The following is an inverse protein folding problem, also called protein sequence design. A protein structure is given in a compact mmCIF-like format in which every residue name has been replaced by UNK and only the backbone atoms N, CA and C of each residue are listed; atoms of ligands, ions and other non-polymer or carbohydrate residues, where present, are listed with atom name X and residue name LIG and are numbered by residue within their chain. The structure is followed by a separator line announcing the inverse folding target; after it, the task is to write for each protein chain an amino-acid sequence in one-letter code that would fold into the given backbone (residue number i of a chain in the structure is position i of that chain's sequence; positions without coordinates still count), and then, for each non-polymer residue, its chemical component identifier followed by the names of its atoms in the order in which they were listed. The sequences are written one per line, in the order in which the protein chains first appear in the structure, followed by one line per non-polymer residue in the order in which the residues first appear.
data_IF_016931083098
#
_entry.id   IF_016931083098
#
_cell.length_a   1.000
_cell.length_b   1.000
_cell.length_c   1.000
_cell.angle_alpha   90.00
_cell.angle_beta   90.00
_cell.angle_gamma   90.00
#
_symmetry.space_group_name_H-M   'P 1'
#
loop_
_entity.id
_entity.type
_entity.pdbx_description
1 polymer ?
#
# COMPACT_ATOMS: atom_id res chain seq x y z
N UNK A 1 -19.56 13.65 2.74
CA UNK A 1 -18.73 12.76 2.18
C UNK A 1 -17.32 12.34 2.63
N UNK A 2 -17.05 11.12 2.52
CA UNK A 2 -15.75 11.14 2.58
C UNK A 2 -14.81 11.46 1.48
N UNK A 3 -13.49 12.22 2.33
CA UNK A 3 -12.23 12.57 1.17
C UNK A 3 -12.18 11.91 0.44
N UNK A 4 -12.22 11.88 -1.43
CA UNK A 4 -11.72 10.66 -2.32
C UNK A 4 -10.70 10.79 -3.20
N UNK A 5 -9.53 10.95 -3.73
CA UNK A 5 -8.90 11.06 -4.87
C UNK A 5 -9.13 9.93 -5.77
N UNK A 6 -9.04 10.32 -6.98
CA UNK A 6 -8.91 9.34 -8.50
C UNK A 6 -7.51 9.38 -8.36
N UNK A 7 -7.58 7.46 -8.09
CA UNK A 7 -5.87 6.81 -8.89
C UNK A 7 -6.58 6.42 -9.62
N UNK A 8 -4.88 6.99 -10.74
CA UNK A 8 -4.85 6.22 -12.16
C UNK A 8 -3.60 5.59 -11.85
N UNK A 9 -3.89 3.86 -12.38
CA UNK A 9 -2.60 2.99 -12.19
C UNK A 9 -2.97 2.15 -13.86
N UNK A 10 -1.33 1.11 -14.02
CA UNK A 10 -1.68 0.94 -14.99
C UNK A 10 -1.50 -0.64 -13.95
N UNK A 11 -2.48 -1.33 -14.67
CA UNK A 11 -2.23 -2.92 -13.81
C UNK A 11 -2.52 -4.05 -14.97
N UNK A 12 -2.10 -5.18 -14.71
CA UNK A 12 -2.52 -6.47 -15.35
C UNK A 12 -3.92 -6.17 -15.86
N UNK A 13 -3.87 -6.79 -17.12
CA UNK A 13 -5.21 -7.01 -17.31
C UNK A 13 -5.94 -8.69 -16.80
N UNK A 14 -4.88 -9.25 -16.21
CA UNK A 14 -5.15 -10.65 -15.72
C UNK A 14 -5.91 -9.95 -14.61
N UNK A 15 -5.65 -8.93 -13.96
CA UNK A 15 -6.21 -8.85 -12.43
C UNK A 15 -7.43 -7.97 -12.35
N UNK A 16 -7.90 -7.10 -13.69
CA UNK A 16 -8.75 -6.61 -13.39
C UNK A 16 -9.70 -7.66 -14.12
N UNK A 17 -9.51 -8.13 -14.83
CA UNK A 17 -10.52 -9.90 -14.62
C UNK A 17 -11.18 -10.35 -13.49
N UNK A 18 -9.82 -10.51 -12.58
CA UNK A 18 -10.43 -11.46 -11.47
C UNK A 18 -10.93 -10.46 -10.85
N UNK A 19 -10.76 -8.94 -10.84
CA UNK A 19 -11.84 -8.11 -9.97
C UNK A 19 -12.93 -8.03 -10.54
N UNK A 20 -13.17 -8.16 -12.05
CA UNK A 20 -14.44 -7.79 -12.69
C UNK A 20 -15.57 -9.42 -12.08
N UNK A 21 -14.76 -10.54 -12.31
CA UNK A 21 -15.08 -11.78 -11.58
C UNK A 21 -15.65 -11.58 -10.61
N UNK A 22 -15.39 -11.28 -9.34
CA UNK A 22 -16.05 -11.12 -8.19
C UNK A 22 -16.98 -9.66 -7.85
N UNK A 23 -17.14 -8.71 -8.92
CA UNK A 23 -18.14 -8.24 -8.88
C UNK A 23 -19.35 -8.46 -9.60
N UNK A 24 -19.21 -9.30 -10.40
CA UNK A 24 -20.39 -10.20 -11.52
C UNK A 24 -20.99 -11.32 -10.08
N UNK A 25 -20.06 -11.72 -9.36
CA UNK A 25 -20.70 -13.01 -8.03
C UNK A 25 -21.19 -11.70 -7.03
N UNK A 26 -21.03 -10.89 -7.15
CA UNK A 26 -21.94 -9.60 -6.26
C UNK A 26 -21.48 -9.65 -4.82
N UNK A 27 -19.96 -9.97 -4.79
CA UNK A 27 -18.76 -10.00 -3.59
C UNK A 27 -18.54 -8.61 -3.34
N UNK A 28 -18.72 -7.31 -4.42
CA UNK A 28 -18.09 -6.40 -4.38
C UNK A 28 -19.02 -5.71 -5.40
N UNK A 29 -20.03 -4.49 -5.12
CA UNK A 29 -20.77 -3.62 -5.74
C UNK A 29 -19.77 -2.85 -7.42
N UNK A 30 -18.64 -2.96 -6.97
CA UNK A 30 -17.79 -2.09 -7.93
C UNK A 30 -15.90 -2.35 -8.46
N UNK A 31 -15.65 -1.97 -9.19
CA UNK A 31 -14.21 -2.17 -9.08
C UNK A 31 -13.64 -1.28 -7.79
N UNK A 32 -13.98 -0.26 -7.75
CA UNK A 32 -13.49 0.86 -7.27
C UNK A 32 -13.59 0.18 -5.11
N UNK A 33 -14.35 -0.45 -4.83
CA UNK A 33 -14.54 -0.81 -3.83
C UNK A 33 -13.88 -1.94 -3.68
N UNK A 34 -13.44 -3.02 -4.32
CA UNK A 34 -12.17 -4.17 -4.29
C UNK A 34 -11.29 -4.06 -4.11
N UNK A 35 -10.74 -2.48 -4.83
CA UNK A 35 -10.05 -2.05 -4.96
C UNK A 35 -9.63 -1.44 -3.41
N UNK A 36 -10.13 -0.51 -3.22
CA UNK A 36 -10.23 0.39 -1.96
C UNK A 36 -9.98 -1.20 -1.14
N UNK A 37 -10.43 -2.35 -0.92
CA UNK A 37 -10.51 -3.30 0.32
C UNK A 37 -9.32 -4.03 0.05
N UNK A 38 -8.94 -4.32 -1.41
CA UNK A 38 -7.28 -4.60 -1.74
C UNK A 38 -6.28 -3.90 -0.69
N UNK A 39 -6.59 -2.74 -0.92
CA UNK A 39 -5.11 -1.37 -0.58
C UNK A 39 -5.21 -2.03 1.04
N UNK A 40 -6.79 -1.15 1.81
CA UNK A 40 -6.77 -1.67 3.56
C UNK A 40 -6.29 -3.41 3.89
N UNK A 41 -6.42 -4.15 3.28
CA UNK A 41 -5.83 -5.34 3.37
C UNK A 41 -4.35 -5.50 3.38
N UNK A 42 -3.83 -4.74 2.19
CA UNK A 42 -1.94 -4.53 2.02
C UNK A 42 -1.87 -3.39 3.32
N UNK A 43 -2.48 -2.54 3.72
CA UNK A 43 -1.80 -1.77 4.53
C UNK A 43 -2.00 -2.39 6.14
N UNK A 44 -3.31 -3.15 6.65
CA UNK A 44 -3.27 -4.20 7.54
C UNK A 44 -2.10 -5.14 7.81
N UNK A 45 -2.08 -6.02 7.13
CA UNK A 45 -0.87 -6.95 6.37
C UNK A 45 0.17 -5.99 7.22
N UNK A 46 0.54 -4.62 6.95
CA UNK A 46 2.09 -4.88 6.84
C UNK A 46 1.98 -3.27 8.22
N UNK A 47 0.70 -2.75 9.00
CA UNK A 47 0.75 -2.05 10.24
C UNK A 47 1.21 -2.62 10.77
N UNK A 48 1.72 -3.70 11.18
CA UNK A 48 1.93 -4.26 13.04
C UNK A 48 3.11 -5.16 12.57
N UNK A 49 3.76 -4.51 11.30
CA UNK A 49 5.44 -5.01 11.17
C UNK A 49 6.26 -4.17 12.05
N UNK A 50 6.93 -4.38 12.65
CA UNK A 50 7.87 -3.71 13.46
C UNK A 50 9.00 -3.20 12.29
N UNK A 51 9.27 -1.56 12.51
CA UNK A 51 10.27 -0.88 11.41
C UNK A 51 11.49 -2.25 10.98
N UNK A 52 12.14 -3.00 11.90
CA UNK A 52 13.08 -3.75 11.50
C UNK A 52 12.55 -4.83 10.21
N UNK A 53 11.20 -5.57 11.02
CA UNK A 53 10.58 -6.53 10.29
C UNK A 53 10.61 -5.94 8.36
N UNK A 54 9.90 -4.95 8.85
CA UNK A 54 9.34 -4.04 7.17
C UNK A 54 10.80 -3.80 6.47
N UNK A 55 12.07 -3.22 7.40
CA UNK A 55 13.00 -3.33 6.47
C UNK A 55 13.68 -4.53 6.11
N UNK A 56 13.61 -5.65 6.56
CA UNK A 56 13.73 -7.09 6.46
C UNK A 56 13.42 -7.57 5.21
N UNK A 57 11.86 -7.48 5.38
CA UNK A 57 10.77 -7.74 4.05
C UNK A 57 11.14 -7.20 2.69
N UNK A 58 11.82 -5.75 3.05
CA UNK A 58 12.01 -5.02 1.77
C UNK A 58 13.08 -5.35 1.14
N UNK A 59 14.39 -5.52 2.32
CA UNK A 59 15.35 -6.39 1.92
C UNK A 59 15.71 -7.64 0.55
N UNK A 60 14.38 -8.61 1.35
CA UNK A 60 13.86 -9.95 0.69
C UNK A 60 13.58 -9.63 -0.33
N UNK A 61 13.01 -9.04 -0.56
CA UNK A 61 11.93 -8.63 -1.65
C UNK A 61 12.46 -7.92 -2.85
N UNK A 62 14.17 -7.71 -2.92
CA UNK A 62 14.98 -6.56 -3.35
C UNK A 62 14.65 -5.61 -3.93
N UNK A 63 13.15 -4.57 -3.07
CA UNK A 63 12.56 -3.83 -3.14
C UNK A 63 14.17 -2.75 -2.04
N UNK A 64 15.23 -2.85 -1.49
CA UNK A 64 15.63 -2.24 -0.47
C UNK A 64 17.28 -2.20 -1.45
N UNK A 65 17.88 -1.97 -2.47
CA UNK A 65 19.38 -1.79 -2.86
C UNK A 65 20.15 -1.27 -1.70
N UNK A 66 21.20 -2.61 -1.92
CA UNK A 66 22.07 -2.62 -0.78
C UNK A 66 23.46 -0.95 -0.61
N UNK A 67 22.50 0.26 -1.11
CA UNK A 67 23.37 1.30 -1.09
C UNK A 67 21.71 2.01 0.02
N UNK A 68 22.61 2.15 1.16
CA UNK A 68 22.50 3.27 2.30
C UNK A 68 22.22 2.85 3.23
N UNK A 69 22.38 3.14 4.21
CA UNK A 69 23.02 3.04 5.62
C UNK A 69 21.61 2.61 6.17
N UNK A 70 21.29 1.28 7.49
CA UNK A 70 19.98 0.65 7.39
C UNK A 70 19.12 2.47 8.43
N UNK A 71 19.98 2.44 9.22
CA UNK A 71 19.31 3.88 10.26
C UNK A 71 18.97 4.73 8.89
N UNK A 72 19.15 5.31 8.25
CA UNK A 72 18.40 6.38 7.38
C UNK A 72 17.54 5.56 6.65
N UNK A 73 17.18 4.61 6.41
CA UNK A 73 15.91 3.65 5.22
C UNK A 73 14.75 3.91 6.68
N UNK A 74 15.54 3.51 7.63
CA UNK A 74 13.86 2.90 8.55
C UNK A 74 13.16 4.46 9.97
N UNK A 75 14.30 5.59 9.56
CA UNK A 75 13.60 6.37 10.69
C UNK A 75 13.23 7.59 10.20
N UNK A 76 13.89 7.83 8.13
CA UNK A 76 13.08 8.68 7.69
C UNK A 76 11.55 8.78 7.39
N UNK A 77 10.70 7.18 7.27
CA UNK A 77 9.43 7.08 7.21
C UNK A 77 8.78 7.83 8.46
N UNK A 78 9.38 8.01 9.76
CA UNK A 78 8.32 8.67 10.83
C UNK A 78 8.65 9.82 10.69
N UNK A 79 9.42 10.26 10.08
CA UNK A 79 9.16 12.03 10.14
C UNK A 79 8.61 12.43 9.23
N UNK A 80 7.80 11.29 8.41
CA UNK A 80 6.57 12.56 7.21
C UNK A 80 5.74 13.01 7.66
N UNK A 81 5.25 12.51 9.25
CA UNK A 81 3.98 12.87 9.75
C UNK A 81 3.74 13.67 10.85
N UNK A 82 4.75 15.08 10.69
CA UNK A 82 4.97 15.98 11.91
C UNK A 82 5.83 17.57 11.27
N UNK A 83 5.37 17.31 10.29
CA UNK A 83 5.45 19.15 9.20
C UNK A 83 4.20 19.81 8.42
N UNK A 84 2.73 18.96 9.07
CA UNK A 84 1.36 19.88 8.91
C UNK A 84 0.82 20.89 9.78
N UNK A 85 1.00 20.29 11.08
CA UNK A 85 0.38 21.44 11.83
C UNK A 85 1.32 21.97 12.56
N UNK A 86 2.27 23.24 11.77
CA UNK A 86 2.27 24.43 12.02
C UNK A 86 2.12 25.47 11.12
N UNK A 87 1.30 26.07 10.45
CA UNK A 87 1.14 27.55 9.72
C UNK A 87 -0.22 27.79 9.80
#
# INVERSE_FOLDING_TARGET
MADTVLLQVRVSSALVRRIDELCNEGIFRNRSEAISDAIRMLLARYSKTSPEARATALYLSGRLNRAGNPEELVFTLSGRGQLEDAQ
#
